data_IF_149473190481
#
_entry.id   IF_149473190481
#
_cell.length_a   1.000
_cell.length_b   1.000
_cell.length_c   1.000
_cell.angle_alpha   90.00
_cell.angle_beta   90.00
_cell.angle_gamma   90.00
#
_symmetry.space_group_name_H-M   'P 1'
#
loop_
_entity.id
_entity.type
_entity.pdbx_description
1 polymer ?
#
# COMPACT_ATOMS: atom_id res chain seq x y z
N UNK A 1 -62.52 -19.19 -10.84
CA UNK A 1 -63.50 -19.91 -11.85
C UNK A 1 -62.14 -19.67 -13.00
N UNK A 2 -61.93 -20.73 -13.32
CA UNK A 2 -61.60 -22.44 -13.25
C UNK A 2 -60.20 -23.11 -13.95
N UNK A 3 -59.03 -23.90 -13.43
CA UNK A 3 -59.12 -24.75 -12.23
C UNK A 3 -59.29 -25.82 -13.38
N UNK A 4 -57.77 -26.97 -13.30
CA UNK A 4 -57.73 -28.44 -13.82
C UNK A 4 -56.06 -28.37 -14.43
N UNK A 5 -55.33 -29.43 -14.40
CA UNK A 5 -55.00 -30.27 -12.89
C UNK A 5 -53.99 -31.46 -13.59
N UNK A 6 -52.82 -32.01 -13.01
CA UNK A 6 -51.76 -32.36 -13.31
C UNK A 6 -52.69 -34.17 -13.29
N UNK A 7 -51.79 -35.12 -14.24
CA UNK A 7 -50.81 -35.80 -13.48
C UNK A 7 -49.65 -36.88 -13.64
N UNK A 8 -48.89 -37.12 -12.51
CA UNK A 8 -47.75 -37.70 -12.27
C UNK A 8 -46.88 -38.84 -13.03
N UNK A 9 -45.54 -38.83 -12.57
CA UNK A 9 -45.11 -40.25 -13.00
C UNK A 9 -44.31 -40.61 -13.56
N UNK A 10 -42.67 -40.94 -13.89
CA UNK A 10 -42.23 -41.87 -13.04
C UNK A 10 -40.95 -41.66 -12.78
N UNK A 11 -39.89 -41.76 -12.15
CA UNK A 11 -38.91 -43.36 -11.51
C UNK A 11 -37.53 -43.16 -12.72
N UNK A 12 -35.86 -43.31 -12.27
CA UNK A 12 -35.64 -43.86 -10.82
C UNK A 12 -33.92 -43.18 -11.64
N UNK A 13 -33.56 -43.03 -10.16
CA UNK A 13 -31.82 -43.22 -10.44
C UNK A 13 -31.63 -44.71 -10.85
N UNK A 14 -29.88 -44.00 -11.09
CA UNK A 14 -28.92 -46.02 -10.79
C UNK A 14 -27.89 -45.74 -10.18
N UNK A 15 -27.10 -46.86 -9.61
CA UNK A 15 -26.80 -46.99 -8.13
C UNK A 15 -25.36 -47.48 -7.87
N UNK A 16 -24.44 -47.32 -7.24
CA UNK A 16 -23.30 -47.33 -6.21
C UNK A 16 -23.52 -49.27 -5.81
N UNK A 17 -23.26 -50.15 -6.32
CA UNK A 17 -22.56 -51.56 -5.20
C UNK A 17 -21.67 -51.91 -5.52
N UNK A 18 -20.63 -51.99 -4.60
CA UNK A 18 -19.71 -53.09 -4.89
C UNK A 18 -20.34 -54.59 -4.86
N UNK A 19 -19.79 -55.65 -5.10
CA UNK A 19 -19.69 -56.77 -4.60
C UNK A 19 -18.65 -57.95 -5.15
N UNK A 20 -17.68 -58.82 -4.07
CA UNK A 20 -17.20 -59.42 -3.78
C UNK A 20 -17.66 -60.58 -3.84
N UNK A 21 -16.57 -61.95 -5.08
CA UNK A 21 -17.50 -63.24 -3.72
C UNK A 21 -16.08 -63.65 -3.10
N UNK A 22 -16.18 -64.17 -1.62
CA UNK A 22 -15.07 -65.27 -1.32
C UNK A 22 -15.15 -66.52 -1.98
N UNK A 23 -14.44 -67.36 -1.39
CA UNK A 23 -14.12 -68.49 -0.28
C UNK A 23 -13.35 -69.90 -0.84
N UNK A 24 -12.58 -70.10 0.20
CA UNK A 24 -12.28 -71.39 0.19
C UNK A 24 -10.22 -72.36 0.06
N UNK A 25 -9.71 -71.57 0.66
CA UNK A 25 -9.06 -72.81 1.88
C UNK A 25 -8.50 -73.42 1.29
N UNK A 26 -7.21 -73.62 2.33
CA UNK A 26 -6.22 -74.69 2.41
C UNK A 26 -5.16 -75.32 1.82
N UNK A 27 -3.92 -74.74 2.19
CA UNK A 27 -2.67 -75.59 2.67
C UNK A 27 -1.63 -75.91 1.87
N UNK A 28 -0.17 -75.22 1.51
CA UNK A 28 0.72 -76.15 0.63
C UNK A 28 2.27 -75.03 1.15
N UNK A 29 3.38 -75.96 2.42
CA UNK A 29 4.53 -75.57 2.62
C UNK A 29 5.09 -76.18 1.65
N UNK A 30 6.03 -74.96 1.39
CA UNK A 30 7.84 -75.05 1.20
C UNK A 30 8.26 -74.00 -0.13
N UNK A 31 9.30 -73.51 0.56
CA UNK A 31 10.11 -72.44 0.32
C UNK A 31 10.79 -72.29 -0.70
N UNK A 32 10.88 -70.87 -1.08
CA UNK A 32 12.10 -71.19 -2.16
C UNK A 32 13.12 -69.48 -1.50
N UNK A 33 14.07 -69.96 -1.95
CA UNK A 33 15.38 -68.94 -1.19
C UNK A 33 15.63 -67.39 -2.03
N UNK A 34 15.08 -66.36 -1.63
CA UNK A 34 15.90 -65.10 -2.16
C UNK A 34 16.79 -64.54 -1.71
N UNK A 35 17.79 -64.62 -2.63
CA UNK A 35 19.26 -63.56 -2.32
C UNK A 35 18.79 -62.20 -2.17
N UNK A 36 19.21 -62.00 -1.15
CA UNK A 36 19.49 -60.34 -0.83
C UNK A 36 20.82 -60.15 -1.94
N UNK A 37 20.85 -59.89 -2.54
CA UNK A 37 21.57 -58.57 -3.35
C UNK A 37 21.46 -56.87 -2.55
N UNK A 38 22.30 -56.66 -1.74
CA UNK A 38 22.10 -55.47 -1.32
C UNK A 38 22.49 -54.13 -2.57
N UNK A 39 21.79 -53.40 -2.42
CA UNK A 39 21.84 -51.99 -2.78
C UNK A 39 21.24 -50.80 -1.90
N UNK A 40 21.72 -50.74 -0.89
CA UNK A 40 21.21 -49.57 0.24
C UNK A 40 21.84 -48.97 -0.64
N UNK A 41 21.24 -47.90 -1.23
CA UNK A 41 21.35 -46.38 -1.00
C UNK A 41 21.36 -45.62 0.00
N UNK A 42 22.62 -45.87 0.70
CA UNK A 42 22.57 -45.02 1.91
C UNK A 42 22.96 -43.83 1.35
N UNK A 43 21.60 -42.39 1.70
CA UNK A 43 21.99 -41.35 1.79
C UNK A 43 22.83 -41.17 2.72
N UNK A 44 24.26 -40.52 2.08
CA UNK A 44 25.20 -40.21 3.21
C UNK A 44 24.69 -38.58 3.69
N UNK A 45 24.62 -38.73 5.25
CA UNK A 45 24.22 -37.63 5.89
C UNK A 45 25.89 -36.72 5.55
N UNK A 46 25.89 -35.54 4.50
CA UNK A 46 26.94 -34.87 4.56
C UNK A 46 27.20 -33.91 5.78
N UNK A 47 27.87 -34.00 6.07
CA UNK A 47 28.90 -33.17 7.33
C UNK A 47 28.61 -31.74 7.13
N UNK A 48 28.66 -30.73 8.28
CA UNK A 48 28.48 -29.53 8.27
C UNK A 48 29.46 -29.07 7.97
N UNK A 49 31.13 -29.69 7.65
CA UNK A 49 31.76 -29.14 6.74
C UNK A 49 31.72 -29.48 5.83
N UNK A 50 31.47 -30.60 5.19
CA UNK A 50 31.22 -30.82 3.66
C UNK A 50 30.68 -29.62 3.16
N UNK A 51 29.41 -29.69 3.61
CA UNK A 51 27.88 -28.16 3.55
C UNK A 51 28.70 -26.89 3.35
N UNK A 52 30.31 -26.47 4.35
CA UNK A 52 30.69 -25.58 4.20
C UNK A 52 31.25 -24.98 3.51
N UNK A 53 32.06 -26.16 2.46
CA UNK A 53 33.26 -26.49 1.73
C UNK A 53 32.49 -26.42 0.62
N UNK A 54 31.24 -26.85 -0.22
CA UNK A 54 30.33 -26.70 -0.93
C UNK A 54 30.00 -25.35 -1.05
N UNK A 55 29.03 -24.79 -0.15
CA UNK A 55 28.98 -23.33 -0.38
C UNK A 55 30.17 -22.47 -0.74
N UNK A 56 31.43 -22.58 -0.19
CA UNK A 56 32.53 -21.69 -0.59
C UNK A 56 32.53 -21.90 -1.57
N UNK A 57 32.83 -23.07 -2.64
CA UNK A 57 32.87 -23.61 -3.56
C UNK A 57 32.16 -23.07 -5.22
N UNK A 58 30.45 -23.21 -4.43
CA UNK A 58 29.34 -22.29 -5.37
C UNK A 58 30.01 -21.16 -5.11
N UNK A 59 30.84 -20.26 -4.38
CA UNK A 59 31.00 -18.74 -4.37
C UNK A 59 31.72 -18.72 -4.92
N UNK A 60 32.95 -19.24 -5.17
CA UNK A 60 34.12 -18.98 -5.76
C UNK A 60 33.72 -19.09 -7.37
N UNK A 61 32.87 -20.22 -8.09
CA UNK A 61 32.50 -20.44 -8.83
C UNK A 61 31.43 -19.04 -9.83
N UNK A 62 30.80 -18.93 -8.70
CA UNK A 62 30.12 -17.17 -9.04
C UNK A 62 30.90 -16.37 -8.76
N UNK A 63 31.85 -16.22 -8.14
CA UNK A 63 32.75 -14.72 -8.50
C UNK A 63 32.93 -14.51 -9.73
N UNK A 64 33.44 -15.99 -10.28
CA UNK A 64 34.22 -16.04 -11.76
C UNK A 64 33.38 -15.59 -12.90
N UNK A 65 32.08 -16.01 -12.58
CA UNK A 65 31.05 -15.25 -13.42
C UNK A 65 30.99 -13.43 -13.28
N UNK A 66 31.46 -13.08 -12.93
CA UNK A 66 31.40 -11.72 -12.81
C UNK A 66 31.52 -10.66 -14.29
N UNK A 67 30.82 -10.06 -14.73
CA UNK A 67 31.01 -9.64 -16.11
C UNK A 67 31.30 -7.76 -15.92
N UNK A 68 31.90 -7.60 -16.32
CA UNK A 68 31.78 -5.95 -16.75
C UNK A 68 30.42 -5.52 -16.62
N UNK A 69 29.69 -5.73 -16.79
CA UNK A 69 28.42 -5.53 -16.53
C UNK A 69 27.60 -5.13 -15.38
N UNK A 70 27.86 -6.74 -14.72
CA UNK A 70 27.82 -6.46 -12.99
C UNK A 70 28.57 -5.56 -12.53
N UNK A 71 29.94 -5.36 -12.64
CA UNK A 71 31.02 -4.44 -12.17
C UNK A 71 30.32 -2.89 -12.33
N UNK A 72 29.59 -2.63 -13.46
CA UNK A 72 28.77 -1.22 -14.16
C UNK A 72 27.80 -1.25 -12.54
N UNK A 73 26.83 -2.07 -12.57
CA UNK A 73 26.07 -1.99 -11.36
C UNK A 73 26.64 -1.66 -10.33
N UNK A 74 27.51 -2.41 -9.96
CA UNK A 74 28.56 -2.63 -8.48
C UNK A 74 29.42 -1.17 -7.96
N UNK A 75 29.55 -0.18 -9.13
CA UNK A 75 30.39 0.91 -9.07
C UNK A 75 29.40 1.45 -8.35
N UNK A 76 28.20 2.30 -9.55
CA UNK A 76 27.14 2.73 -9.09
C UNK A 76 26.31 2.52 -7.64
N UNK A 77 26.38 1.68 -6.79
CA UNK A 77 25.84 0.92 -5.99
C UNK A 77 26.97 1.35 -4.67
N UNK A 78 28.40 1.13 -4.90
CA UNK A 78 29.62 1.37 -4.16
C UNK A 78 29.01 3.18 -3.96
N UNK A 79 29.50 4.08 -4.71
CA UNK A 79 29.05 5.09 -5.17
C UNK A 79 27.98 5.99 -4.17
N UNK A 80 26.72 5.30 -4.73
CA UNK A 80 25.68 5.80 -3.86
C UNK A 80 25.39 5.25 -2.64
N UNK A 81 26.05 4.35 -2.02
CA UNK A 81 25.92 4.00 -0.60
C UNK A 81 26.66 4.14 0.29
N UNK A 82 28.18 4.70 -0.54
CA UNK A 82 29.64 4.98 0.26
C UNK A 82 30.26 3.66 0.82
N UNK A 83 29.83 2.77 -0.12
CA UNK A 83 30.70 1.65 -0.27
C UNK A 83 31.73 1.27 -0.51
N UNK A 84 33.04 0.38 -0.21
CA UNK A 84 33.73 -0.46 -0.51
C UNK A 84 33.16 -1.15 -1.92
N UNK A 85 33.89 -0.97 -3.11
CA UNK A 85 33.36 -1.69 -4.26
C UNK A 85 33.48 -3.03 -3.75
N UNK A 86 34.63 -3.87 -3.04
CA UNK A 86 34.63 -5.17 -2.46
C UNK A 86 33.61 -5.29 -2.21
N UNK A 87 33.22 -4.70 -0.89
CA UNK A 87 31.96 -4.75 0.23
C UNK A 87 31.01 -5.04 -0.81
N UNK A 88 30.84 -4.46 -1.84
CA UNK A 88 29.34 -4.59 -2.69
C UNK A 88 29.51 -5.91 -3.67
N UNK A 89 30.68 -6.36 -4.11
CA UNK A 89 31.13 -7.72 -4.17
C UNK A 89 30.61 -8.22 -3.98
N UNK A 90 31.12 -8.63 -2.52
CA UNK A 90 31.05 -9.64 -1.79
C UNK A 90 29.64 -9.88 -1.19
N UNK A 91 29.03 -8.65 -1.13
CA UNK A 91 27.53 -8.76 -0.99
C UNK A 91 27.08 -9.51 -1.30
N UNK A 92 26.61 -9.13 -2.91
CA UNK A 92 26.32 -9.71 -4.07
C UNK A 92 26.31 -11.20 -4.12
N UNK A 93 27.59 -11.42 -3.93
CA UNK A 93 27.89 -13.18 -3.84
C UNK A 93 26.97 -13.78 -2.55
N UNK A 94 26.35 -13.10 -1.75
CA UNK A 94 25.68 -13.75 -0.66
C UNK A 94 24.49 -14.16 -1.11
N UNK A 95 24.14 -13.73 -2.14
CA UNK A 95 22.96 -14.37 -2.78
C UNK A 95 23.09 -15.47 -3.50
N UNK A 96 22.31 -16.97 -3.59
CA UNK A 96 22.66 -17.96 -4.05
C UNK A 96 22.81 -18.25 -5.16
N UNK A 97 22.54 -17.38 -6.37
CA UNK A 97 22.50 -16.95 -7.66
C UNK A 97 22.70 -15.76 -8.41
N UNK A 98 23.17 -15.48 -9.88
CA UNK A 98 23.34 -14.43 -10.51
C UNK A 98 21.96 -13.90 -10.85
N UNK A 99 21.62 -15.51 -11.63
CA UNK A 99 20.51 -15.47 -12.59
C UNK A 99 18.98 -14.29 -12.49
N UNK A 100 18.77 -13.39 -11.27
CA UNK A 100 18.45 -12.36 -11.44
C UNK A 100 19.00 -10.77 -12.45
N UNK A 101 20.42 -11.23 -12.33
CA UNK A 101 21.17 -10.01 -13.10
C UNK A 101 21.14 -10.98 -14.89
N UNK A 102 21.15 -12.12 -14.71
CA UNK A 102 21.26 -12.55 -16.24
C UNK A 102 20.19 -12.47 -16.83
N UNK A 103 18.75 -12.58 -16.18
CA UNK A 103 17.37 -12.26 -16.33
C UNK A 103 17.64 -10.83 -17.02
N UNK A 104 17.53 -9.88 -15.84
CA UNK A 104 17.93 -8.21 -16.02
C UNK A 104 18.26 -8.02 -17.76
N UNK A 105 19.65 -8.77 -17.85
CA UNK A 105 20.07 -8.49 -18.85
C UNK A 105 19.51 -8.81 -20.13
N UNK A 106 19.19 -10.25 -19.89
CA UNK A 106 18.31 -10.64 -21.12
C UNK A 106 17.70 -9.95 -21.98
N UNK A 107 17.30 -10.62 -23.25
CA UNK A 107 16.11 -10.03 -24.25
C UNK A 107 15.21 -10.65 -23.66
N UNK A 108 13.75 -10.02 -23.33
CA UNK A 108 13.02 -10.40 -22.49
C UNK A 108 12.41 -10.75 -21.24
N UNK A 109 13.91 -10.22 -20.98
CA UNK A 109 13.93 -10.75 -18.85
C UNK A 109 13.33 -9.49 -18.57
N UNK A 110 13.13 -9.49 -16.96
CA UNK A 110 13.20 -8.79 -16.27
C UNK A 110 13.76 -6.98 -16.39
N UNK A 111 12.54 -5.93 -16.26
CA UNK A 111 12.72 -4.66 -16.14
C UNK A 111 13.08 -4.03 -15.03
N UNK A 112 13.25 -4.29 -13.83
CA UNK A 112 14.02 -3.82 -13.07
C UNK A 112 14.82 -5.18 -11.92
N UNK A 113 15.88 -4.39 -11.68
CA UNK A 113 16.49 -5.15 -10.80
C UNK A 113 16.75 -4.70 -9.46
N UNK A 114 16.77 -4.53 -8.09
CA UNK A 114 16.60 -4.20 -6.71
C UNK A 114 17.10 -4.55 -5.65
N UNK A 115 18.04 -3.92 -5.04
CA UNK A 115 18.92 -4.35 -3.79
C UNK A 115 18.18 -3.20 -2.63
N UNK A 116 18.58 -3.58 -1.59
CA UNK A 116 18.10 -3.24 -0.48
C UNK A 116 19.82 -3.44 0.98
N UNK A 117 19.88 -2.36 1.69
CA UNK A 117 20.32 -1.81 2.02
C UNK A 117 20.27 -1.33 3.38
N UNK A 118 20.24 -2.56 3.87
CA UNK A 118 19.76 -2.19 6.11
C UNK A 118 20.01 -3.52 6.44
N UNK A 119 19.59 -2.93 8.06
CA UNK A 119 20.07 -3.96 9.03
C UNK A 119 19.21 -5.34 8.92
N UNK A 120 20.26 -6.47 8.81
CA UNK A 120 19.19 -7.50 8.64
C UNK A 120 19.90 -8.91 9.22
N UNK A 121 19.48 -9.79 9.59
CA UNK A 121 19.83 -11.39 10.07
C UNK A 121 21.50 -11.37 9.29
N UNK A 122 22.58 -11.83 9.77
CA UNK A 122 23.70 -12.74 8.99
C UNK A 122 23.18 -13.99 8.29
N UNK A 123 23.64 -13.51 7.28
CA UNK A 123 23.16 -14.60 6.20
C UNK A 123 24.14 -16.41 6.46
N UNK A 124 23.29 -16.95 6.59
CA UNK A 124 23.69 -18.34 6.64
C UNK A 124 24.89 -18.94 6.04
N UNK A 125 24.86 -20.48 6.27
CA UNK A 125 26.22 -21.04 5.71
C UNK A 125 25.76 -21.28 4.24
N UNK A 126 24.96 -21.03 3.42
CA UNK A 126 24.35 -21.08 2.46
C UNK A 126 25.36 -19.58 1.56
N UNK A 127 25.73 -19.15 2.44
CA UNK A 127 26.22 -17.62 1.15
C UNK A 127 28.01 -18.01 1.26
N UNK A 128 27.99 -19.11 1.76
CA UNK A 128 29.52 -19.59 1.18
C UNK A 128 30.31 -18.89 2.16
N UNK A 129 30.18 -17.73 3.26
CA UNK A 129 31.00 -16.88 3.89
C UNK A 129 30.35 -17.59 4.99
N UNK A 130 31.90 -17.52 6.01
CA UNK A 130 31.74 -17.36 8.08
C UNK A 130 32.20 -16.15 8.79
N UNK A 131 31.17 -16.25 9.29
CA UNK A 131 31.01 -14.90 10.42
C UNK A 131 30.89 -14.90 11.82
N UNK A 132 32.82 -15.13 12.13
CA UNK A 132 33.26 -15.49 13.25
C UNK A 132 32.73 -14.57 14.25
N UNK A 133 32.55 -14.67 15.69
CA UNK A 133 32.25 -14.28 16.46
C UNK A 133 30.38 -13.72 16.93
N UNK A 134 30.07 -13.80 15.50
CA UNK A 134 28.22 -13.44 15.56
C UNK A 134 27.47 -14.49 16.38
N UNK A 135 27.13 -14.10 17.22
CA UNK A 135 25.84 -15.03 17.51
C UNK A 135 24.68 -15.34 16.23
N UNK A 136 23.79 -16.63 16.80
CA UNK A 136 22.65 -16.83 15.96
C UNK A 136 21.92 -15.46 16.28
N UNK A 137 21.50 -15.35 14.76
CA UNK A 137 20.28 -14.33 14.62
C UNK A 137 21.16 -12.85 15.03
N UNK A 138 22.13 -12.82 14.97
CA UNK A 138 23.11 -11.38 14.70
C UNK A 138 22.82 -10.75 13.59
N UNK A 139 22.08 -9.31 14.12
CA UNK A 139 21.61 -8.03 12.91
C UNK A 139 23.09 -7.52 12.58
N UNK A 140 23.34 -7.29 11.04
CA UNK A 140 23.99 -6.22 11.06
C UNK A 140 23.60 -5.26 9.52
N UNK A 141 23.93 -4.56 9.10
CA UNK A 141 24.14 -4.06 8.40
C UNK A 141 24.80 -4.13 6.90
N UNK A 142 23.78 -4.71 5.79
CA UNK A 142 24.29 -5.14 4.77
C UNK A 142 23.31 -4.84 3.24
N UNK A 143 24.30 -4.87 2.10
CA UNK A 143 23.45 -4.83 1.03
C UNK A 143 22.91 -6.27 0.83
N UNK A 144 21.79 -6.69 0.10
CA UNK A 144 21.07 -7.87 -0.64
C UNK A 144 20.54 -7.48 -1.88
N UNK A 145 20.36 -8.35 -2.53
CA UNK A 145 19.49 -8.80 -3.94
C UNK A 145 17.87 -8.78 -3.35
N UNK A 146 16.62 -7.91 -3.83
CA UNK A 146 16.10 -8.12 -2.65
C UNK A 146 14.83 -8.66 -3.74
N UNK A 147 13.86 -9.48 -3.66
CA UNK A 147 12.59 -9.64 -4.15
C UNK A 147 12.00 -8.32 -3.19
N UNK A 148 11.08 -7.68 -4.17
CA UNK A 148 10.44 -6.69 -3.56
C UNK A 148 9.07 -6.87 -3.29
N UNK A 149 8.40 -8.45 -3.30
CA UNK A 149 7.01 -9.00 -2.47
C UNK A 149 7.12 -9.22 -1.28
N UNK A 150 8.37 -10.18 -1.29
CA UNK A 150 8.94 -10.29 0.49
C UNK A 150 10.18 -9.51 1.48
N UNK A 151 10.19 -8.62 0.77
CA UNK A 151 11.18 -7.98 1.39
C UNK A 151 11.02 -6.83 2.06
N UNK A 152 10.22 -7.08 3.63
CA UNK A 152 10.36 -5.37 4.16
C UNK A 152 11.20 -4.11 4.15
N UNK A 153 10.87 -3.50 3.63
CA UNK A 153 12.13 -2.45 3.19
C UNK A 153 12.11 -1.62 4.32
N UNK A 154 13.22 -1.29 5.07
CA UNK A 154 13.33 -0.25 6.40
C UNK A 154 14.56 0.51 5.87
N UNK A 155 15.06 0.25 5.19
CA UNK A 155 16.97 1.21 5.01
C UNK A 155 16.73 1.73 3.09
N UNK A 156 17.79 1.67 3.22
CA UNK A 156 17.91 2.15 1.27
C UNK A 156 17.81 1.19 0.51
N UNK A 157 17.10 1.24 -0.68
CA UNK A 157 16.32 0.42 -1.83
C UNK A 157 16.50 1.40 -3.11
N UNK A 158 18.29 0.94 -3.84
CA UNK A 158 18.80 1.03 -5.12
C UNK A 158 18.31 0.57 -6.12
N UNK A 159 17.73 0.38 -6.87
CA UNK A 159 16.94 0.04 -8.25
C UNK A 159 17.83 0.06 -9.29
N UNK A 160 17.64 -0.33 -10.70
CA UNK A 160 18.04 -0.10 -11.69
C UNK A 160 16.53 -0.93 -12.31
N UNK A 161 16.49 0.00 -13.74
CA UNK A 161 15.19 -0.38 -14.55
C UNK A 161 15.53 -0.09 -16.25
N UNK A 162 15.18 -0.56 -16.66
CA UNK A 162 15.60 -0.44 -18.63
C UNK A 162 13.79 -0.68 -18.60
N UNK A 163 13.29 0.21 -19.88
CA UNK A 163 12.70 0.74 -20.44
C UNK A 163 12.34 -0.27 -22.17
N UNK A 164 13.20 -0.52 -22.59
CA UNK A 164 13.64 -1.73 -23.60
C UNK A 164 13.53 -2.93 -23.10
N UNK A 165 12.94 -3.68 -23.62
CA UNK A 165 13.01 -5.22 -23.09
C UNK A 165 13.44 -6.21 -24.24
N UNK A 166 12.99 -5.95 -25.24
CA UNK A 166 13.53 -6.41 -27.00
C UNK A 166 14.68 -6.58 -27.25
N UNK A 167 15.72 -5.87 -26.48
CA UNK A 167 17.32 -5.71 -26.82
C UNK A 167 17.84 -5.61 -25.85
N UNK A 168 18.85 -6.50 -25.64
CA UNK A 168 19.44 -7.35 -24.37
C UNK A 168 20.88 -6.22 -24.17
N UNK A 169 20.58 -5.97 -22.58
CA UNK A 169 21.95 -5.44 -22.61
C UNK A 169 23.60 -5.80 -22.14
N UNK A 170 24.16 -5.34 -22.53
CA UNK A 170 25.17 -5.36 -22.65
C UNK A 170 26.36 -4.50 -22.89
N UNK A 171 27.05 -4.36 -22.42
CA UNK A 171 28.35 -3.52 -22.18
C UNK A 171 28.91 -2.12 -22.65
N UNK A 172 28.41 -2.02 -24.15
CA UNK A 172 28.16 -1.41 -25.35
C UNK A 172 26.53 -0.46 -24.85
N UNK A 173 25.88 -0.73 -24.41
CA UNK A 173 24.75 -0.18 -24.07
C UNK A 173 23.81 0.02 -22.87
N UNK A 174 24.61 -0.33 -22.06
CA UNK A 174 24.41 -0.63 -20.51
C UNK A 174 24.05 1.29 -19.76
N UNK A 175 25.41 1.95 -20.06
CA UNK A 175 25.16 3.37 -19.66
C UNK A 175 23.48 3.71 -20.56
N UNK A 176 22.84 3.92 -21.90
CA UNK A 176 21.63 4.25 -22.31
C UNK A 176 20.69 3.33 -22.02
N UNK A 177 20.70 2.38 -21.96
CA UNK A 177 19.42 1.42 -21.48
C UNK A 177 19.10 1.22 -19.92
N UNK A 178 20.38 1.15 -19.20
CA UNK A 178 19.68 1.33 -18.03
C UNK A 178 19.56 2.79 -17.08
N UNK A 179 18.27 2.95 -16.32
CA UNK A 179 18.34 3.85 -15.41
C UNK A 179 18.78 3.49 -14.13
N UNK A 180 19.17 4.54 -12.90
CA UNK A 180 19.71 3.94 -11.75
C UNK A 180 18.94 5.01 -10.67
N UNK A 181 17.90 4.76 -10.11
CA UNK A 181 17.50 5.02 -8.95
C UNK A 181 17.65 4.68 -7.97
N UNK A 182 16.75 5.48 -6.65
CA UNK A 182 17.19 4.79 -5.04
C UNK A 182 15.89 5.53 -4.16
N UNK A 183 15.45 4.30 -3.33
CA UNK A 183 14.37 4.78 -2.67
C UNK A 183 14.54 4.61 -1.11
N UNK A 184 14.94 5.77 -0.35
CA UNK A 184 15.16 5.78 1.21
C UNK A 184 14.01 5.92 1.90
N UNK A 185 13.72 4.50 2.99
CA UNK A 185 12.36 3.85 3.25
C UNK A 185 13.09 3.97 4.81
N UNK A 186 14.19 4.59 5.39
CA UNK A 186 14.67 4.73 6.68
C UNK A 186 13.85 4.97 7.70
N UNK A 187 12.93 6.34 7.28
CA UNK A 187 11.63 6.83 7.85
C UNK A 187 10.73 6.59 7.84
N UNK A 188 10.03 5.17 6.75
CA UNK A 188 9.21 4.56 6.51
C UNK A 188 8.79 4.76 4.96
N UNK A 189 8.18 3.53 4.57
CA UNK A 189 8.00 3.55 2.66
C UNK A 189 7.33 4.50 2.43
N UNK A 190 6.22 5.26 3.09
CA UNK A 190 5.02 6.02 2.87
C UNK A 190 5.73 7.28 2.51
N UNK A 191 7.04 7.81 3.25
CA UNK A 191 7.64 9.43 3.46
C UNK A 191 8.88 9.16 2.28
N UNK A 192 9.15 7.55 2.04
CA UNK A 192 9.96 7.55 0.94
C UNK A 192 9.79 7.58 -0.45
N UNK A 193 8.16 6.88 -0.63
CA UNK A 193 7.81 6.90 -1.76
C UNK A 193 6.91 8.46 -2.16
N UNK A 194 6.90 9.48 -1.05
CA UNK A 194 6.63 10.56 -1.51
C UNK A 194 7.99 11.58 -1.78
N UNK A 195 8.85 11.45 -0.66
CA UNK A 195 9.89 11.90 -1.21
C UNK A 195 10.68 11.71 -2.71
N UNK A 196 10.34 10.72 -3.39
CA UNK A 196 11.29 10.03 -4.33
C UNK A 196 10.25 10.80 -5.53
N UNK A 197 8.96 10.56 -5.18
CA UNK A 197 7.96 11.37 -6.34
C UNK A 197 8.18 13.04 -6.53
N UNK A 198 8.52 13.35 -4.84
CA UNK A 198 8.37 14.83 -4.68
C UNK A 198 9.72 15.46 -5.51
N UNK A 199 10.51 14.97 -4.95
CA UNK A 199 12.52 15.31 -4.97
C UNK A 199 12.78 15.11 -6.51
N UNK A 200 12.25 13.69 -7.24
CA UNK A 200 13.13 12.93 -8.03
C UNK A 200 11.92 12.94 -9.62
N UNK A 201 10.97 12.50 -9.20
CA UNK A 201 10.53 12.25 -10.56
C UNK A 201 9.44 13.53 -11.23
N UNK A 202 9.18 14.44 -10.51
CA UNK A 202 8.06 15.11 -10.21
C UNK A 202 8.95 16.35 -11.29
N UNK A 203 10.24 16.91 -10.92
CA UNK A 203 11.27 17.58 -11.18
C UNK A 203 11.32 17.00 -12.48
N UNK A 204 11.94 16.19 -13.28
CA UNK A 204 12.24 15.18 -14.28
C UNK A 204 11.02 15.35 -15.11
N UNK A 205 9.70 14.98 -15.02
CA UNK A 205 8.75 15.34 -15.25
C UNK A 205 8.28 16.76 -15.93
N UNK A 206 8.41 17.14 -15.24
CA UNK A 206 8.21 19.38 -15.37
C UNK A 206 9.21 19.60 -16.55
N UNK A 207 10.44 18.83 -16.23
CA UNK A 207 11.80 19.50 -17.08
C UNK A 207 11.34 18.48 -18.51
N UNK A 208 10.56 17.56 -18.91
CA UNK A 208 10.50 16.52 -19.66
C UNK A 208 10.01 17.62 -21.21
N UNK A 209 10.39 18.11 -22.16
CA UNK A 209 10.14 18.52 -23.42
C UNK A 209 9.29 17.74 -24.41
N UNK A 210 9.87 16.67 -24.33
CA UNK A 210 9.68 15.14 -25.57
C UNK A 210 8.37 14.38 -25.19
N UNK A 211 7.73 14.95 -25.55
CA UNK A 211 5.64 13.73 -24.73
C UNK A 211 5.78 13.01 -26.07
N UNK A 212 6.68 13.19 -26.80
CA UNK A 212 5.92 12.35 -28.31
C UNK A 212 5.12 12.50 -29.05
N UNK A 213 4.05 11.89 -28.73
CA UNK A 213 2.47 12.11 -29.76
C UNK A 213 1.53 13.01 -29.04
N UNK A 214 2.16 13.40 -27.98
CA UNK A 214 1.20 14.29 -26.91
C UNK A 214 1.26 15.44 -27.62
N UNK A 215 2.80 15.85 -28.07
CA UNK A 215 3.38 17.36 -28.31
C UNK A 215 2.56 17.86 -29.86
N UNK A 216 2.18 16.77 -30.75
CA UNK A 216 1.57 16.91 -31.72
C UNK A 216 -0.26 17.37 -31.43
N UNK A 217 -0.41 16.31 -30.46
CA UNK A 217 -1.78 16.76 -30.09
C UNK A 217 -2.58 18.07 -29.89
N UNK A 218 -3.72 18.91 -30.60
CA UNK A 218 -4.60 19.81 -30.06
C UNK A 218 -5.08 20.09 -28.76
N UNK A 219 -4.69 18.98 -27.83
CA UNK A 219 -5.41 18.95 -26.47
C UNK A 219 -3.90 18.38 -25.35
N UNK A 220 -2.67 17.89 -26.22
CA UNK A 220 -1.54 17.80 -25.58
C UNK A 220 -0.77 18.53 -24.77
N UNK A 221 -1.23 20.25 -24.25
CA UNK A 221 -0.67 20.68 -23.62
C UNK A 221 -1.86 20.47 -21.83
N UNK A 222 -2.98 20.52 -22.42
CA UNK A 222 -3.82 19.97 -21.22
C UNK A 222 -3.71 18.36 -20.86
N UNK A 223 -3.38 17.69 -21.83
CA UNK A 223 -3.66 15.67 -20.83
C UNK A 223 -1.83 16.46 -20.31
N UNK A 224 -1.01 16.91 -20.58
CA UNK A 224 0.34 17.01 -19.75
C UNK A 224 -0.02 17.71 -18.68
N UNK A 225 -0.67 19.20 -18.63
CA UNK A 225 -1.26 19.69 -17.51
C UNK A 225 -1.74 18.71 -15.78
N UNK A 226 -2.90 17.79 -16.72
CA UNK A 226 -3.70 17.19 -15.97
C UNK A 226 -3.25 15.59 -15.29
N UNK A 227 -1.84 15.28 -16.24
CA UNK A 227 -0.71 14.13 -16.02
C UNK A 227 0.28 15.00 -14.39
N UNK A 228 0.70 16.04 -14.93
CA UNK A 228 1.34 16.99 -13.55
C UNK A 228 0.42 17.17 -12.50
N UNK A 229 -0.92 17.47 -12.57
CA UNK A 229 -2.08 17.73 -11.26
C UNK A 229 -2.36 16.19 -11.16
N UNK A 230 -2.48 15.54 -11.77
CA UNK A 230 -2.16 13.99 -10.84
C UNK A 230 -1.13 13.51 -10.31
N UNK A 231 -0.31 13.45 -10.62
CA UNK A 231 0.99 13.42 -9.69
C UNK A 231 1.08 14.04 -8.83
N UNK A 232 0.62 15.89 -8.41
CA UNK A 232 0.77 16.41 -7.79
C UNK A 232 -0.55 16.24 -6.60
N UNK A 233 -1.19 16.01 -6.74
CA UNK A 233 -1.99 15.42 -6.00
C UNK A 233 -2.40 14.20 -5.29
N UNK A 234 -1.49 13.21 -5.76
CA UNK A 234 -1.17 12.00 -5.17
C UNK A 234 0.06 11.93 -4.18
N UNK A 235 1.33 12.89 -4.42
CA UNK A 235 2.32 13.81 -3.85
C UNK A 235 1.27 13.88 -2.09
N UNK A 236 0.44 14.95 -2.70
CA UNK A 236 -0.06 15.55 -1.24
C UNK A 236 -1.44 14.91 -0.49
N UNK A 237 -1.45 13.82 -1.42
CA UNK A 237 -2.29 12.59 -0.78
C UNK A 237 -1.35 11.44 -0.02
N UNK A 238 -0.33 11.59 -0.04
CA UNK A 238 0.61 10.75 0.76
C UNK A 238 1.01 11.89 2.13
N UNK A 239 1.27 13.13 1.66
CA UNK A 239 1.24 14.01 2.86
C UNK A 239 0.63 14.03 3.88
N UNK A 240 -0.55 14.19 3.25
CA UNK A 240 -1.78 13.49 4.76
C UNK A 240 -1.79 12.42 5.48
N UNK A 241 -1.84 11.50 4.39
CA UNK A 241 -1.29 9.83 5.19
C UNK A 241 -0.27 10.05 5.84
N UNK A 242 0.71 10.31 5.95
CA UNK A 242 2.06 11.08 6.93
C UNK A 242 1.81 11.52 7.86
N UNK A 243 1.61 13.11 7.27
CA UNK A 243 0.66 13.86 8.61
C UNK A 243 -0.60 12.82 9.61
N UNK A 244 -1.38 12.22 8.95
CA UNK A 244 -2.09 11.63 9.24
C UNK A 244 -2.47 10.75 10.58
N UNK A 245 -0.49 9.63 10.33
CA UNK A 245 -0.31 8.79 11.03
C UNK A 245 0.47 8.95 12.71
N UNK A 246 -0.82 8.57 13.43
CA UNK A 246 -0.58 9.05 14.94
C UNK A 246 0.61 8.11 15.47
N UNK A 247 1.66 8.63 16.08
CA UNK A 247 3.41 7.95 16.88
C UNK A 247 2.25 8.27 18.08
N UNK A 248 1.92 7.07 18.55
CA UNK A 248 1.65 6.81 19.94
C UNK A 248 3.43 6.77 21.08
N UNK A 249 3.42 7.71 22.21
CA UNK A 249 5.05 7.49 22.77
C UNK A 249 4.85 6.18 23.10
N UNK A 250 6.44 5.86 22.80
CA UNK A 250 6.93 4.15 23.37
C UNK A 250 6.75 4.32 24.86
N UNK A 251 6.29 3.54 25.53
CA UNK A 251 7.04 3.03 26.84
C UNK A 251 8.14 2.48 27.10
N UNK A 252 8.94 3.64 26.72
CA UNK A 252 10.69 2.87 27.02
C UNK A 252 10.98 2.53 28.00
N UNK A 253 10.20 2.50 29.56
CA UNK A 253 10.44 1.83 30.97
C UNK A 253 10.21 0.64 31.13
N UNK A 254 9.42 0.23 29.48
CA UNK A 254 9.00 -1.18 29.68
C UNK A 254 10.13 -2.12 29.17
N UNK A 255 10.62 -3.35 29.57
CA UNK A 255 11.12 -4.49 29.24
C UNK A 255 9.76 -5.31 28.10
N UNK A 256 9.36 -5.19 27.31
CA UNK A 256 7.98 -6.12 26.85
C UNK A 256 8.85 -7.46 26.00
N UNK A 257 9.96 -7.12 26.32
CA UNK A 257 10.75 -8.77 25.53
C UNK A 257 10.28 -9.91 26.85
N UNK A 258 10.05 -9.34 27.59
CA UNK A 258 10.28 -10.29 29.24
C UNK A 258 8.55 -10.21 29.73
N UNK A 259 7.39 -10.01 28.28
CA UNK A 259 6.21 -10.27 28.36
C UNK A 259 5.61 -11.00 27.37
N UNK A 260 6.07 -12.30 26.91
CA UNK A 260 5.92 -12.34 26.07
C UNK A 260 5.32 -13.86 26.14
N UNK A 261 5.62 -14.36 27.47
CA UNK A 261 4.85 -16.35 27.84
C UNK A 261 4.03 -15.91 28.60
N UNK A 262 3.02 -16.29 28.40
CA UNK A 262 1.87 -16.63 29.62
C UNK A 262 2.13 -16.51 30.92
N UNK A 263 3.38 -17.60 31.31
CA UNK A 263 3.96 -17.24 32.49
C UNK A 263 4.88 -16.31 33.14
N UNK A 264 5.43 -15.43 32.15
CA UNK A 264 5.69 -14.13 32.75
C UNK A 264 4.41 -13.54 32.37
N UNK A 265 3.58 -12.89 31.39
CA UNK A 265 2.41 -12.16 32.00
C UNK A 265 1.97 -12.26 33.08
N UNK A 266 1.77 -13.61 33.91
CA UNK A 266 1.13 -14.00 34.92
C UNK A 266 2.24 -13.28 36.44
N UNK A 267 3.54 -13.47 36.12
CA UNK A 267 4.29 -13.38 37.07
C UNK A 267 3.94 -11.33 37.24
N UNK A 268 4.30 -11.09 35.92
CA UNK A 268 3.88 -9.31 36.11
C UNK A 268 2.82 -8.82 36.46
N UNK A 269 1.73 -9.05 36.59
CA UNK A 269 0.34 -9.30 36.93
C UNK A 269 0.39 -9.64 38.54
N UNK A 270 1.39 -10.30 39.29
CA UNK A 270 1.04 -10.34 40.54
C UNK A 270 2.61 -9.51 41.10
N UNK A 271 3.28 -8.61 40.77
CA UNK A 271 4.15 -7.37 41.05
C UNK A 271 3.40 -6.19 40.63
N UNK A 272 3.22 -5.44 41.82
CA UNK A 272 2.53 -4.25 41.67
C UNK A 272 3.07 -2.92 41.32
N UNK A 273 4.72 -2.73 41.00
CA UNK A 273 4.95 -1.88 40.39
C UNK A 273 4.99 -2.19 39.28
N UNK A 274 5.01 -3.11 38.57
CA UNK A 274 5.15 -3.43 36.54
C UNK A 274 3.79 -3.37 37.18
N UNK A 275 2.74 -3.34 37.77
CA UNK A 275 1.22 -3.61 37.07
C UNK A 275 1.00 -1.66 37.35
N UNK A 276 1.64 -0.97 37.60
CA UNK A 276 1.56 0.51 38.38
C UNK A 276 2.15 1.20 36.77
N UNK A 277 3.16 0.60 36.40
CA UNK A 277 4.28 1.34 35.31
C UNK A 277 3.16 0.83 33.84
N UNK A 278 2.30 -0.56 34.09
CA UNK A 278 1.82 -0.71 32.72
C UNK A 278 0.66 -0.07 32.86
N UNK A 279 -0.45 0.55 33.47
CA UNK A 279 -1.50 1.57 34.13
C UNK A 279 -0.78 2.79 33.44
N UNK A 280 0.20 2.96 34.19
CA UNK A 280 0.38 4.57 33.43
C UNK A 280 0.63 4.48 32.35
N UNK A 281 1.63 3.50 31.47
CA UNK A 281 1.68 3.06 29.78
C UNK A 281 0.41 3.31 29.42
N UNK A 282 -0.29 2.55 29.68
CA UNK A 282 -2.01 2.77 28.83
C UNK A 282 -2.56 3.99 29.11
N UNK A 283 -2.73 4.19 30.68
CA UNK A 283 -3.18 6.01 30.35
C UNK A 283 -2.73 6.92 29.69
N UNK A 284 -1.67 6.80 29.07
CA UNK A 284 -0.73 7.47 28.38
C UNK A 284 -1.24 7.47 27.07
N UNK A 285 -1.29 6.26 27.00
CA UNK A 285 -2.29 5.77 25.27
C UNK A 285 -3.30 6.63 24.93
N UNK A 286 -4.30 6.12 26.38
CA UNK A 286 -5.87 6.59 26.44
C UNK A 286 -5.22 7.88 26.15
N UNK A 287 -4.84 8.79 26.85
CA UNK A 287 -5.04 10.40 27.06
C UNK A 287 -5.10 10.84 25.33
N UNK A 288 -3.44 10.51 24.49
CA UNK A 288 -3.32 10.87 23.17
C UNK A 288 -4.33 10.27 22.10
N UNK A 289 -5.35 8.66 22.59
CA UNK A 289 -6.11 8.42 21.80
C UNK A 289 -7.27 9.21 21.81
N UNK A 290 -7.64 9.73 23.06
CA UNK A 290 -8.91 10.47 23.60
C UNK A 290 -8.83 12.08 22.78
N UNK A 291 -7.54 12.48 22.70
CA UNK A 291 -7.04 14.15 21.99
C UNK A 291 -7.30 13.93 20.73
N UNK A 292 -6.97 12.51 20.09
CA UNK A 292 -7.16 12.48 18.50
C UNK A 292 -8.97 12.24 18.16
N UNK A 293 -9.41 11.63 19.10
CA UNK A 293 -10.81 11.63 18.92
C UNK A 293 -11.54 12.50 19.46
N UNK A 294 -11.01 13.91 20.17
CA UNK A 294 -11.81 15.04 20.29
C UNK A 294 -11.33 15.93 19.61
N UNK A 295 -10.09 15.61 18.86
CA UNK A 295 -9.87 17.03 17.49
C UNK A 295 -10.84 16.56 16.22
N UNK A 296 -11.07 15.07 16.31
CA UNK A 296 -11.64 14.86 15.52
C UNK A 296 -13.13 15.14 15.11
N UNK A 297 -13.94 14.92 16.83
CA UNK A 297 -15.03 15.25 16.82
C UNK A 297 -15.42 16.85 16.36
N UNK A 298 -14.56 18.01 16.52
CA UNK A 298 -14.37 19.18 16.36
C UNK A 298 -15.36 19.64 15.01
N UNK A 299 -15.95 20.56 15.29
CA UNK A 299 -16.36 21.38 13.99
C UNK A 299 -15.39 21.72 13.16
N UNK A 300 -14.79 21.54 12.14
CA UNK A 300 -14.41 21.59 10.63
C UNK A 300 -13.92 23.35 10.25
N UNK A 301 -13.25 23.72 10.57
CA UNK A 301 -12.76 25.27 9.88
C UNK A 301 -12.72 24.76 8.67
N UNK A 302 -13.31 24.65 7.46
CA UNK A 302 -12.84 24.48 6.14
C UNK A 302 -13.12 26.00 5.38
N UNK A 303 -12.05 26.26 4.11
CA UNK A 303 -11.80 27.39 3.75
C UNK A 303 -13.53 27.36 2.68
N UNK A 304 -13.62 28.73 2.86
CA UNK A 304 -14.76 29.03 2.47
C UNK A 304 -15.35 28.70 0.95
N UNK A 305 -14.26 28.11 0.23
CA UNK A 305 -14.16 27.71 -1.41
C UNK A 305 -13.48 26.18 -1.46
N UNK A 306 -13.96 25.42 -0.33
CA UNK A 306 -13.47 23.99 -0.73
C UNK A 306 -14.43 23.19 -1.25
N UNK A 307 -13.65 22.55 -2.10
CA UNK A 307 -14.22 21.85 -3.60
C UNK A 307 -14.55 20.36 -2.88
N UNK A 308 -15.83 19.62 -3.37
CA UNK A 308 -15.64 17.87 -2.88
C UNK A 308 -14.90 17.09 -3.02
N UNK A 309 -13.40 17.06 -3.63
CA UNK A 309 -12.22 16.20 -3.42
C UNK A 309 -11.91 16.87 -2.25
N UNK A 310 -11.91 17.99 -1.41
CA UNK A 310 -11.17 18.18 -0.06
C UNK A 310 -11.95 17.21 1.10
N UNK A 311 -12.87 16.85 0.98
CA UNK A 311 -13.93 16.37 1.40
C UNK A 311 -13.15 14.74 1.37
N UNK A 312 -13.13 14.05 0.63
CA UNK A 312 -12.68 12.76 0.16
C UNK A 312 -11.00 12.54 0.77
N UNK A 313 -10.36 13.70 0.53
CA UNK A 313 -9.12 13.48 1.32
C UNK A 313 -9.11 13.57 2.88
N UNK A 314 -9.85 14.66 3.24
CA UNK A 314 -10.13 14.52 5.07
C UNK A 314 -10.61 13.08 5.06
N UNK A 315 -11.50 12.42 4.89
CA UNK A 315 -11.87 11.17 5.25
C UNK A 315 -10.85 10.05 4.70
N UNK A 316 -10.00 10.31 4.20
CA UNK A 316 -8.65 9.59 3.35
C UNK A 316 -7.88 9.72 4.54
N UNK A 317 -7.77 11.14 5.36
CA UNK A 317 -6.33 11.04 6.68
C UNK A 317 -7.21 10.53 7.98
N UNK A 318 -8.50 10.77 8.05
CA UNK A 318 -9.14 10.08 9.12
C UNK A 318 -9.07 8.88 9.29
N UNK A 319 -9.29 8.37 8.19
CA UNK A 319 -9.00 6.66 7.93
C UNK A 319 -7.77 6.28 8.27
N UNK A 320 -6.32 6.78 7.80
CA UNK A 320 -5.11 6.59 7.91
C UNK A 320 -5.04 6.77 9.65
N UNK A 321 -5.42 7.74 9.97
CA UNK A 321 -5.05 8.52 11.38
C UNK A 321 -5.64 7.49 12.53
N UNK A 322 -6.76 6.92 12.35
CA UNK A 322 -7.61 5.60 13.18
C UNK A 322 -7.10 4.17 12.98
N UNK A 323 -6.57 3.66 11.33
CA UNK A 323 -5.96 2.52 11.42
C UNK A 323 -4.33 2.33 11.90
N UNK A 324 -4.01 3.63 11.71
CA UNK A 324 -2.39 4.02 12.77
C UNK A 324 -2.95 3.25 14.04
N UNK A 325 -3.99 4.27 14.93
CA UNK A 325 -4.28 3.86 16.03
C UNK A 325 -4.91 2.24 16.27
N UNK A 326 -5.94 1.66 15.59
CA UNK A 326 -5.69 0.06 15.58
C UNK A 326 -4.34 -0.81 15.58
N UNK A 327 -4.01 -0.19 14.45
CA UNK A 327 -2.15 -1.41 14.34
C UNK A 327 -1.81 -1.28 15.92
N UNK A 328 -1.62 0.10 16.52
CA UNK A 328 -0.57 -0.09 17.52
C UNK A 328 -1.55 -1.07 18.94
N UNK A 329 -3.02 -0.58 18.56
CA UNK A 329 -3.74 -1.37 19.85
C UNK A 329 -3.65 -2.73 19.72
N UNK A 330 -3.62 -3.27 18.05
CA UNK A 330 -3.30 -4.90 17.85
C UNK A 330 -1.86 -5.14 17.98
N UNK A 331 -0.96 -4.19 18.38
CA UNK A 331 0.28 -4.78 18.22
C UNK A 331 0.94 -5.71 19.44
N UNK A 332 1.94 -5.67 19.54
CA UNK A 332 2.58 -6.80 20.66
C UNK A 332 2.26 -6.20 22.09
N UNK A 333 3.03 -4.98 21.92
CA UNK A 333 3.56 -4.69 23.28
C UNK A 333 1.62 -3.83 23.71
N UNK A 334 1.24 -3.25 22.86
CA UNK A 334 -0.01 -3.12 23.79
C UNK A 334 -1.07 -4.41 24.50
N UNK A 335 -1.59 -5.16 23.44
CA UNK A 335 -2.02 -6.56 23.68
C UNK A 335 -1.07 -7.27 24.94
N UNK A 336 0.53 -6.95 25.36
CA UNK A 336 1.35 -7.49 26.41
C UNK A 336 0.41 -6.73 28.10
N UNK A 337 0.32 -5.81 27.37
CA UNK A 337 -0.10 -4.72 28.48
C UNK A 337 -1.60 -5.18 29.16
N UNK A 338 -2.83 -5.05 27.97
CA UNK A 338 -4.03 -5.17 28.13
C UNK A 338 -4.23 -6.84 28.98
N UNK A 339 -3.13 -7.59 28.34
CA UNK A 339 -3.43 -9.31 28.87
C UNK A 339 -2.67 -9.12 30.55
N UNK A 340 -1.71 -8.41 30.81
CA UNK A 340 -1.20 -8.39 32.38
C UNK A 340 -2.10 -7.59 33.42
N UNK A 341 -2.76 -6.68 32.77
CA UNK A 341 -3.83 -5.38 33.33
C UNK A 341 -5.00 -6.36 33.68
N UNK A 342 -5.03 -7.22 32.67
CA UNK A 342 -6.53 -8.09 32.25
C UNK A 342 -6.29 -9.23 33.71
N UNK A 343 -5.21 -9.79 33.91
CA UNK A 343 -4.84 -10.91 34.49
C UNK A 343 -4.98 -10.76 36.22
N UNK A 344 -4.65 -9.05 36.75
CA UNK A 344 -4.63 -8.24 37.59
C UNK A 344 -5.98 -7.86 37.81
N UNK A 345 -6.77 -7.73 36.92
CA UNK A 345 -8.42 -7.12 36.98
C UNK A 345 -8.31 -5.70 37.51
N UNK A 346 -7.10 -4.97 36.94
CA UNK A 346 -6.81 -3.35 36.79
C UNK A 346 -8.23 -2.55 36.58
N UNK A 347 -8.50 -1.91 37.64
CA UNK A 347 -10.06 -0.91 36.93
C UNK A 347 -9.90 0.08 35.61
N UNK A 348 -8.72 0.25 35.24
CA UNK A 348 -8.02 1.23 34.04
C UNK A 348 -9.10 0.58 32.85
N UNK A 349 -8.81 -0.96 32.56
CA UNK A 349 -9.20 -2.13 31.85
C UNK A 349 -10.50 -1.23 31.36
N UNK A 350 -11.66 -0.88 32.37
CA UNK A 350 -13.07 -0.38 31.73
C UNK A 350 -12.97 0.57 30.62
N UNK A 351 -12.40 1.72 30.97
CA UNK A 351 -12.08 2.60 30.08
C UNK A 351 -11.48 2.59 28.95
N UNK A 352 -10.43 1.60 28.65
CA UNK A 352 -9.68 1.26 27.47
C UNK A 352 -10.64 0.47 26.71
N UNK A 353 -11.59 -0.38 27.25
CA UNK A 353 -12.44 -0.96 26.35
C UNK A 353 -13.35 -0.03 25.62
N UNK A 354 -14.23 1.06 26.59
CA UNK A 354 -14.76 1.71 26.15
C UNK A 354 -14.25 2.75 24.51
N UNK A 355 -12.73 3.52 25.54
CA UNK A 355 -12.08 3.90 24.16
C UNK A 355 -12.00 3.12 23.23
N UNK A 356 -11.30 1.87 22.82
CA UNK A 356 -11.13 1.14 21.98
C UNK A 356 -12.51 0.87 20.75
N UNK A 357 -13.53 0.55 21.66
CA UNK A 357 -14.86 0.54 20.99
C UNK A 357 -15.11 1.66 19.94
N UNK A 358 -14.86 3.15 20.64
CA UNK A 358 -15.24 4.25 19.83
C UNK A 358 -14.40 4.60 19.52
N UNK A 359 -13.18 4.22 19.35
CA UNK A 359 -11.71 4.21 17.85
C UNK A 359 -12.30 3.46 16.91
N UNK A 360 -12.80 1.83 17.35
CA UNK A 360 -13.32 0.71 16.56
C UNK A 360 -14.61 1.24 15.33
N UNK A 361 -15.30 2.27 16.18
CA UNK A 361 -16.55 2.70 15.22
C UNK A 361 -15.92 4.28 14.55
N UNK A 362 -15.54 5.14 15.09
CA UNK A 362 -14.80 5.92 14.38
C UNK A 362 -13.77 5.33 13.27
N UNK A 363 -13.40 4.47 12.82
CA UNK A 363 -12.66 3.92 11.82
C UNK A 363 -13.27 3.25 10.93
N UNK A 364 -14.45 2.73 11.22
CA UNK A 364 -15.54 1.84 10.56
C UNK A 364 -16.09 3.20 9.74
N UNK A 365 -16.35 3.60 10.34
CA UNK A 365 -17.01 4.94 9.69
C UNK A 365 -15.84 6.08 8.57
N UNK A 366 -14.89 6.08 8.95
CA UNK A 366 -14.17 6.74 8.46
C UNK A 366 -13.70 5.98 7.10
N UNK A 367 -13.98 4.63 6.94
CA UNK A 367 -13.59 3.81 6.21
C UNK A 367 -14.69 3.84 5.09
N UNK A 368 -15.84 3.82 5.76
CA UNK A 368 -17.15 3.65 4.67
C UNK A 368 -17.44 4.94 3.74
N UNK A 369 -16.68 5.96 4.78
CA UNK A 369 -16.80 7.00 3.97
C UNK A 369 -16.21 7.35 3.15
N UNK A 370 -14.50 6.66 3.78
CA UNK A 370 -13.74 7.36 2.07
C UNK A 370 -14.56 5.95 0.87
N UNK A 371 -15.35 4.94 1.00
CA UNK A 371 -15.47 3.83 0.11
C UNK A 371 -16.51 4.73 -0.52
N UNK A 372 -17.61 5.31 -0.23
CA UNK A 372 -18.72 6.17 -0.78
C UNK A 372 -17.97 7.82 -1.63
N UNK A 373 -17.16 8.58 -0.91
CA UNK A 373 -16.59 9.52 -1.53
C UNK A 373 -15.68 9.18 -2.43
N UNK A 374 -14.97 7.81 -2.58
CA UNK A 374 -14.22 7.92 -3.89
C UNK A 374 -15.00 7.22 -5.28
N UNK A 375 -16.39 7.05 -4.98
CA UNK A 375 -17.46 6.71 -6.08
C UNK A 375 -17.39 8.01 -6.81
N UNK A 376 -17.58 9.30 -5.82
CA UNK A 376 -17.57 10.97 -6.57
C UNK A 376 -16.31 11.31 -6.38
N UNK A 377 -15.27 10.85 -6.55
CA UNK A 377 -13.76 11.04 -6.82
C UNK A 377 -13.95 11.49 -8.84
N UNK A 378 -14.77 10.20 -9.22
CA UNK A 378 -14.98 10.02 -10.42
C UNK A 378 -15.45 11.35 -11.15
N UNK A 379 -17.20 11.50 -10.29
CA UNK A 379 -17.82 12.09 -11.04
C UNK A 379 -17.91 13.40 -10.87
N UNK A 380 -17.12 13.93 -9.95
CA UNK A 380 -16.57 15.02 -9.96
C UNK A 380 -15.66 15.77 -10.76
N UNK A 381 -14.59 14.36 -11.18
CA UNK A 381 -13.53 14.91 -12.20
C UNK A 381 -14.33 16.10 -13.35
N UNK A 382 -15.32 15.64 -14.03
CA UNK A 382 -15.82 16.38 -14.96
C UNK A 382 -15.64 18.16 -13.91
N UNK A 383 -15.88 18.42 -12.87
CA UNK A 383 -16.52 20.14 -12.19
C UNK A 383 -15.17 20.43 -12.09
N UNK A 384 -13.77 19.88 -12.85
CA UNK A 384 -12.25 20.18 -12.19
C UNK A 384 -11.69 20.23 -14.00
N UNK A 385 -11.89 19.45 -14.49
CA UNK A 385 -10.85 19.65 -15.84
C UNK A 385 -12.16 19.95 -16.93
N UNK A 386 -13.02 20.25 -17.16
CA UNK A 386 -14.15 20.31 -18.26
C UNK A 386 -14.68 21.77 -18.34
N UNK A 387 -14.83 22.02 -19.63
CA UNK A 387 -15.72 23.44 -19.80
C UNK A 387 -17.21 23.47 -18.65
N UNK A 388 -18.28 23.96 -18.72
CA UNK A 388 -19.26 24.58 -17.99
C UNK A 388 -20.25 23.63 -18.82
N UNK A 389 -19.96 23.41 -20.28
CA UNK A 389 -21.01 22.72 -21.36
C UNK A 389 -21.13 21.00 -21.18
N UNK A 390 -19.71 20.58 -20.72
CA UNK A 390 -19.64 19.14 -20.78
C UNK A 390 -19.63 18.71 -19.26
N UNK A 391 -19.62 19.88 -18.43
CA UNK A 391 -19.50 19.98 -16.68
C UNK A 391 -21.14 19.64 -16.52
N UNK A 392 -22.18 20.62 -17.45
CA UNK A 392 -23.96 20.80 -16.93
C UNK A 392 -24.07 18.95 -17.69
N UNK A 393 -23.74 18.25 -18.44
CA UNK A 393 -24.27 16.75 -18.96
C UNK A 393 -23.78 16.09 -17.87
N UNK A 394 -22.62 16.34 -17.13
CA UNK A 394 -22.53 15.19 -16.14
C UNK A 394 -22.98 15.54 -14.85
N UNK A 395 -23.49 16.51 -14.76
CA UNK A 395 -24.31 16.80 -13.38
C UNK A 395 -25.51 16.16 -13.18
N UNK A 396 -26.35 15.64 -13.96
CA UNK A 396 -27.05 14.02 -13.50
C UNK A 396 -26.21 13.19 -12.56
N UNK A 397 -25.10 12.87 -13.64
CA UNK A 397 -24.21 12.02 -12.76
C UNK A 397 -23.96 12.04 -11.94
N UNK A 398 -23.38 12.84 -11.47
CA UNK A 398 -22.96 13.77 -9.81
C UNK A 398 -24.16 13.53 -8.64
N UNK A 399 -25.50 13.96 -9.22
CA UNK A 399 -26.46 14.24 -8.25
C UNK A 399 -27.66 12.50 -7.94
N UNK A 400 -26.78 11.53 -9.07
CA UNK A 400 -27.44 10.25 -8.96
C UNK A 400 -26.41 9.49 -7.91
N UNK A 401 -25.26 9.99 -8.43
CA UNK A 401 -24.10 9.39 -7.33
C UNK A 401 -24.59 9.91 -5.16
N UNK A 402 -24.66 11.10 -5.41
CA UNK A 402 -24.75 11.71 -4.39
C UNK A 402 -26.54 11.10 -3.71
N UNK A 403 -27.77 11.05 -4.47
CA UNK A 403 -28.46 10.19 -4.15
C UNK A 403 -28.28 8.57 -3.54
N UNK A 404 -27.54 7.99 -4.08
CA UNK A 404 -26.59 6.58 -4.05
C UNK A 404 -26.37 6.73 -2.63
N UNK A 405 -25.22 7.73 -2.52
CA UNK A 405 -24.50 7.67 -1.31
C UNK A 405 -25.67 7.94 -0.09
N UNK A 406 -26.60 8.71 0.36
CA UNK A 406 -28.18 9.34 0.90
C UNK A 406 -28.70 7.76 1.11
N UNK A 407 -28.85 6.73 -0.21
CA UNK A 407 -29.67 6.07 0.60
C UNK A 407 -29.07 4.48 0.66
N UNK A 408 -28.06 4.45 0.83
CA UNK A 408 -27.07 3.58 0.77
C UNK A 408 -26.03 3.28 2.19
N UNK A 409 -25.09 4.79 1.85
CA UNK A 409 -24.21 4.79 3.14
C UNK A 409 -24.83 4.84 4.92
N UNK A 410 -23.77 3.87 5.71
CA UNK A 410 -24.26 4.01 6.94
C UNK A 410 -24.41 5.11 7.62
N UNK A 411 -22.83 6.13 7.04
CA UNK A 411 -22.65 7.10 7.91
C UNK A 411 -22.54 8.34 7.75
N UNK A 412 -22.79 8.61 6.26
CA UNK A 412 -22.79 9.79 5.33
C UNK A 412 -24.28 10.11 4.73
N UNK A 413 -25.40 9.46 5.47
CA UNK A 413 -26.53 9.98 5.00
C UNK A 413 -26.90 11.04 5.83
N UNK A 414 -26.62 11.55 6.19
CA UNK A 414 -27.18 12.60 7.22
C UNK A 414 -27.61 13.93 6.45
N UNK A 415 -28.57 14.66 6.91
CA UNK A 415 -28.77 16.14 5.78
C UNK A 415 -27.97 16.85 6.08
N UNK A 416 -27.12 16.99 7.09
CA UNK A 416 -26.10 18.20 7.25
C UNK A 416 -24.94 17.55 6.28
N UNK A 417 -24.65 16.04 6.26
CA UNK A 417 -23.31 16.14 5.02
C UNK A 417 -23.65 16.19 3.65
N UNK A 418 -24.84 15.73 3.27
CA UNK A 418 -25.55 15.97 2.00
C UNK A 418 -25.46 17.62 1.96
N UNK A 419 -25.96 18.30 2.56
CA UNK A 419 -25.80 19.95 2.27
C UNK A 419 -24.91 20.61 2.08
N UNK A 420 -23.18 20.20 3.38
CA UNK A 420 -22.13 20.38 3.03
C UNK A 420 -21.68 19.96 1.95
N UNK A 421 -21.64 18.64 1.47
CA UNK A 421 -21.56 18.48 0.15
C UNK A 421 -21.68 18.99 -0.86
N UNK A 422 -23.34 19.58 -0.83
CA UNK A 422 -23.63 20.32 -2.14
C UNK A 422 -23.04 21.46 -2.32
N UNK A 423 -22.92 22.35 -1.17
CA UNK A 423 -22.46 23.55 -0.80
C UNK A 423 -20.50 23.16 -1.56
N UNK A 424 -19.63 22.33 -1.36
CA UNK A 424 -18.56 22.05 -2.00
C UNK A 424 -18.64 22.14 -3.34
N UNK A 425 -19.73 21.24 -3.83
CA UNK A 425 -19.94 20.85 -5.61
C UNK A 425 -20.25 22.40 -6.05
N UNK A 426 -21.08 23.08 -5.54
CA UNK A 426 -21.07 24.24 -5.73
C UNK A 426 -20.26 25.32 -5.93
N UNK A 427 -19.81 25.65 -5.49
CA UNK A 427 -18.43 26.43 -4.93
C UNK A 427 -17.58 25.52 -6.00
N UNK A 428 -17.43 24.43 -6.40
CA UNK A 428 -16.40 24.16 -7.18
C UNK A 428 -16.56 24.68 -8.72
N UNK A 429 -18.06 24.51 -8.53
CA UNK A 429 -18.65 24.47 -10.09
C UNK A 429 -18.73 26.34 -10.29
N UNK A 430 -18.91 27.24 -9.41
CA UNK A 430 -18.40 28.66 -9.75
C UNK A 430 -17.34 28.99 -9.94
N UNK A 431 -15.69 28.26 -9.11
CA UNK A 431 -14.77 28.13 -9.69
C UNK A 431 -14.22 27.61 -11.16
N UNK A 432 -14.89 26.46 -11.53
CA UNK A 432 -14.98 25.77 -12.97
C UNK A 432 -15.72 27.57 -14.35
N UNK A 433 -17.08 28.05 -13.91
CA UNK A 433 -17.83 28.78 -14.48
C UNK A 433 -16.13 30.42 -14.58
N UNK A 434 -16.07 31.06 -13.25
CA UNK A 434 -15.07 31.86 -12.96
C UNK A 434 -13.54 31.37 -14.22
N UNK A 435 -13.01 30.44 -14.24
CA UNK A 435 -11.91 29.78 -14.83
C UNK A 435 -12.49 29.73 -16.63
N UNK A 436 -13.60 29.40 -16.89
CA UNK A 436 -13.98 29.40 -17.85
C UNK A 436 -14.17 30.85 -18.84
N UNK A 437 -14.72 31.93 -18.15
CA UNK A 437 -15.02 32.89 -18.64
C UNK A 437 -13.93 33.83 -18.58
N UNK A 438 -12.80 33.80 -18.11
CA UNK A 438 -11.43 34.34 -17.92
C UNK A 438 -10.50 33.65 -18.51
N UNK A 439 -10.75 32.71 -19.73
CA UNK A 439 -9.81 31.28 -19.91
C UNK A 439 -8.88 31.20 -19.57
N UNK A 440 -9.42 30.57 -18.40
CA UNK A 440 -8.00 30.20 -17.31
C UNK A 440 -7.15 31.37 -16.87
N UNK A 441 -7.33 32.68 -16.52
CA UNK A 441 -6.99 33.63 -15.92
C UNK A 441 -5.94 34.38 -17.01
N UNK A 442 -5.81 33.65 -18.66
CA UNK A 442 -5.47 34.49 -19.58
C UNK A 442 -5.70 35.60 -20.12
N UNK A 443 -6.30 35.99 -19.94
CA UNK A 443 -7.75 36.92 -20.37
C UNK A 443 -8.71 37.69 -19.62
N UNK A 444 -8.50 39.05 -19.19
CA UNK A 444 -9.54 40.06 -18.53
C UNK A 444 -11.02 39.73 -18.59
N UNK A 445 -11.67 39.77 -18.38
CA UNK A 445 -13.87 39.85 -19.04
C UNK A 445 -13.28 41.02 -19.69
N UNK A 446 -12.94 42.30 -19.46
CA UNK A 446 -13.11 43.35 -20.44
C UNK A 446 -12.23 43.45 -21.19
N UNK A 447 -11.26 42.28 -21.73
CA UNK A 447 -10.29 42.31 -22.92
C UNK A 447 -10.45 41.44 -24.29
N UNK A 448 -11.85 40.47 -23.87
CA UNK A 448 -12.45 39.65 -24.80
C UNK A 448 -13.87 40.30 -25.63
N UNK A 449 -13.72 39.35 -26.61
CA UNK A 449 -15.43 40.36 -27.52
C UNK A 449 -16.46 40.11 -26.79
N UNK A 450 -17.12 40.78 -27.36
CA UNK A 450 -18.71 41.35 -26.41
C UNK A 450 -19.07 39.82 -26.65
N UNK A 451 -19.46 39.77 -28.28
CA UNK A 451 -20.85 38.66 -28.38
C UNK A 451 -19.73 37.12 -27.66
N UNK A 452 -18.63 36.84 -27.48
CA UNK A 452 -18.05 35.58 -26.97
C UNK A 452 -18.30 35.53 -25.56
N UNK A 453 -18.13 36.56 -24.63
CA UNK A 453 -18.60 37.09 -23.41
C UNK A 453 -20.35 36.52 -23.30
N UNK A 454 -21.04 36.70 -23.73
CA UNK A 454 -21.93 37.05 -24.07
C UNK A 454 -22.35 35.48 -24.25
N UNK A 455 -22.28 34.83 -24.85
CA UNK A 455 -22.26 33.13 -25.16
C UNK A 455 -21.51 32.36 -23.98
N UNK A 456 -20.43 33.16 -23.16
CA UNK A 456 -19.94 32.20 -22.72
C UNK A 456 -21.06 32.61 -20.94
N UNK A 457 -21.19 33.35 -20.72
CA UNK A 457 -22.44 33.81 -19.66
C UNK A 457 -23.77 33.08 -19.51
N UNK A 458 -24.46 33.06 -20.81
CA UNK A 458 -25.22 32.31 -20.97
C UNK A 458 -25.11 30.60 -20.82
N UNK A 459 -24.01 30.41 -21.50
CA UNK A 459 -23.40 28.73 -21.24
C UNK A 459 -23.62 28.54 -19.47
N UNK A 460 -22.76 29.03 -18.61
CA UNK A 460 -22.82 29.74 -17.56
C UNK A 460 -24.21 29.59 -16.65
N UNK A 461 -24.98 30.33 -17.09
CA UNK A 461 -26.48 30.39 -16.73
C UNK A 461 -27.27 29.39 -17.19
N UNK A 462 -27.11 28.49 -18.15
CA UNK A 462 -27.68 27.42 -18.31
C UNK A 462 -26.91 26.19 -17.42
N UNK A 463 -26.28 25.94 -17.19
CA UNK A 463 -25.63 25.26 -16.60
C UNK A 463 -25.57 25.32 -15.30
N UNK A 464 -26.15 26.62 -14.39
CA UNK A 464 -26.09 26.60 -12.80
C UNK A 464 -27.76 26.55 -12.83
N UNK A 465 -28.79 27.12 -13.63
CA UNK A 465 -29.90 26.52 -13.59
C UNK A 465 -29.96 25.15 -13.45
N UNK A 466 -29.46 24.61 -14.30
CA UNK A 466 -29.55 23.03 -14.40
C UNK A 466 -28.96 22.35 -13.19
N UNK A 467 -27.88 23.17 -12.02
CA UNK A 467 -28.06 22.49 -11.33
C UNK A 467 -28.76 22.86 -9.77
N UNK A 468 -28.84 24.06 -10.14
CA UNK A 468 -30.16 24.27 -8.51
C UNK A 468 -31.14 23.74 -8.91
N UNK A 469 -31.71 23.14 -10.30
CA UNK A 469 -33.35 22.47 -10.31
C UNK A 469 -33.09 21.21 -9.80
N UNK A 470 -31.94 20.59 -10.33
CA UNK A 470 -31.36 19.08 -9.74
C UNK A 470 -31.32 19.36 -8.48
N UNK A 471 -30.46 19.69 -7.79
CA UNK A 471 -30.37 20.26 -6.37
C UNK A 471 -31.80 20.20 -5.51
N UNK A 472 -32.71 21.67 -5.86
CA UNK A 472 -33.59 21.26 -5.54
C UNK A 472 -34.95 20.08 -4.97
N UNK A 473 -34.86 19.56 -6.44
CA UNK A 473 -35.71 18.07 -6.47
C UNK A 473 -35.19 17.21 -5.80
N UNK A 474 -33.75 17.23 -5.46
CA UNK A 474 -32.98 16.04 -4.30
C UNK A 474 -33.70 16.44 -3.30
N UNK A 475 -33.32 17.60 -2.46
CA UNK A 475 -33.65 18.21 -1.35
C UNK A 475 -35.17 18.33 -0.59
N UNK A 476 -36.16 17.89 -1.82
CA UNK A 476 -37.46 18.07 -1.71
C UNK A 476 -37.95 16.66 -1.81
N UNK A 477 -37.03 15.71 -2.05
CA UNK A 477 -37.15 14.46 -1.80
C UNK A 477 -36.84 13.57 -0.41
N UNK A 478 -36.16 14.32 0.24
CA UNK A 478 -35.74 14.53 1.52
C UNK A 478 -36.37 15.14 2.42
#
# INVERSE_FOLDING_TARGET
>A
MSGTSHPDSTGDPSPMADNVPTDRGAVGRRGSKFHRSGSCVQAVQETMKEKQARYKESREARKKLLTSGHKYIFEILADRLSLELQAVEEFVLDAPSLAPFDDFFAKGGSKTIAFVYQETEVPGIECGRTFPGTAKGAIIMRLFLANLSETCLTGLCPFFVRTKIDVPVNIKNIHEEIYFSMLDAAEGLLKGTRNLLSKIMMPAVCATENWGALNQSKHGEKDKQNFKDTITRYIHFLDACIEGTVQLKTASNIEFARLVSFEDVKAAAADVDMVHQLEEALMMWYKQIEQVLTESDQMRKEADASGPLTELEHWKRMSAKFNSIIEHIKGPECKAVVNVLNINRSKTLKLWRELDARITDCANEAKDNVKFLYTLEKVCQPLYNCDPVTMAKSIQNLINAIRMIHSVSQYYNTSERMTSLFIKVTNQMVTACRAYITDNGTSGIWEQDTQDIIKKIQVIDDGIKNMKSSQLNMLSEF
#
